data_IF_564036016929
#
_entry.id   IF_564036016929
#
_cell.length_a   1.000
_cell.length_b   1.000
_cell.length_c   1.000
_cell.angle_alpha   90.00
_cell.angle_beta   90.00
_cell.angle_gamma   90.00
#
_symmetry.space_group_name_H-M   'P 1'
#
loop_
_entity.id
_entity.type
_entity.pdbx_description
1 polymer ?
#
# COMPACT_ATOMS: atom_id res chain seq x y z
N UNK A 1 10.49 -12.30 -13.11
CA UNK A 1 10.97 -12.52 -11.31
C UNK A 1 11.44 -13.16 -11.07
N UNK A 2 12.75 -13.55 -10.27
CA UNK A 2 13.78 -14.45 -10.01
C UNK A 2 12.79 -14.99 -8.92
N UNK A 3 11.34 -15.12 -8.62
CA UNK A 3 10.51 -15.76 -7.86
C UNK A 3 10.69 -15.43 -6.55
N UNK A 4 11.21 -14.57 -5.70
CA UNK A 4 11.66 -13.71 -4.33
C UNK A 4 10.27 -12.90 -4.04
N UNK A 5 9.68 -13.04 -2.74
CA UNK A 5 8.91 -12.37 -2.79
C UNK A 5 9.59 -10.79 -2.65
N UNK A 6 9.11 -9.34 -3.40
CA UNK A 6 9.32 -8.51 -3.67
C UNK A 6 8.43 -7.29 -2.47
N UNK A 7 7.61 -8.43 -1.93
CA UNK A 7 6.73 -7.40 -0.60
C UNK A 7 7.53 -7.75 0.16
N UNK A 8 8.34 -6.90 1.38
CA UNK A 8 8.61 -7.86 2.67
C UNK A 8 7.80 -8.27 4.17
N UNK A 9 6.57 -6.69 4.22
CA UNK A 9 6.06 -6.81 4.71
C UNK A 9 4.49 -6.17 4.94
N UNK A 10 3.14 -6.44 4.70
CA UNK A 10 2.11 -5.92 4.69
C UNK A 10 1.48 -6.08 6.12
N UNK A 11 0.76 -4.97 6.44
CA UNK A 11 -0.01 -4.59 7.72
C UNK A 11 -1.28 -3.37 7.19
N UNK A 12 -2.21 -4.31 7.42
CA UNK A 12 -3.68 -3.72 7.44
C UNK A 12 -4.27 -3.22 8.76
N UNK A 13 -5.57 -2.20 8.56
CA UNK A 13 -6.01 -2.47 9.74
C UNK A 13 -6.64 -0.67 9.56
N UNK A 14 -7.86 -0.84 10.51
CA UNK A 14 -8.92 0.36 10.65
C UNK A 14 -7.66 1.70 11.45
N UNK A 15 -8.27 2.69 11.23
CA UNK A 15 -8.07 3.74 11.72
C UNK A 15 -8.24 4.01 12.86
N UNK A 16 -7.26 4.18 14.30
CA UNK A 16 -8.36 4.58 15.90
C UNK A 16 -8.90 5.94 15.45
N UNK A 17 -9.96 5.65 16.53
CA UNK A 17 -10.60 7.15 16.75
C UNK A 17 -9.98 8.23 16.39
N UNK A 18 -9.40 9.01 15.68
CA UNK A 18 -8.33 10.35 16.16
C UNK A 18 -8.79 11.36 15.42
N UNK A 19 -8.49 12.46 15.70
CA UNK A 19 -8.72 13.74 15.04
C UNK A 19 -7.52 13.59 13.65
N UNK A 20 -6.40 13.43 13.74
CA UNK A 20 -5.67 13.35 13.22
C UNK A 20 -5.54 12.71 12.09
N UNK A 21 -6.65 11.29 11.87
CA UNK A 21 -6.92 10.25 10.99
C UNK A 21 -7.43 11.19 10.19
N UNK A 22 -7.53 12.16 10.27
CA UNK A 22 -8.70 13.81 8.86
C UNK A 22 -9.95 12.92 7.90
N UNK A 23 -10.07 11.75 9.06
CA UNK A 23 -11.32 10.91 7.75
C UNK A 23 -11.30 9.76 7.10
N UNK A 24 -9.68 8.92 7.25
CA UNK A 24 -8.88 8.15 6.72
C UNK A 24 -9.22 6.77 7.66
N UNK A 25 -10.33 5.81 7.11
CA UNK A 25 -10.87 4.77 8.30
C UNK A 25 -9.81 3.56 8.06
N UNK A 26 -8.96 3.37 7.05
CA UNK A 26 -8.02 2.18 6.83
C UNK A 26 -6.92 2.66 6.46
N UNK A 27 -5.76 1.88 7.07
CA UNK A 27 -4.93 2.04 6.96
C UNK A 27 -3.85 0.72 6.43
N UNK A 28 -2.74 1.12 5.28
CA UNK A 28 -2.19 0.02 4.93
C UNK A 28 -0.66 0.55 4.86
N UNK A 29 0.13 -0.18 5.10
CA UNK A 29 1.76 -0.42 5.44
C UNK A 29 2.41 -1.01 4.79
N UNK A 30 2.78 -1.33 3.51
CA UNK A 30 3.68 -2.56 2.75
C UNK A 30 5.15 -1.75 2.82
N UNK A 31 6.16 -3.07 3.01
CA UNK A 31 7.61 -2.79 2.91
C UNK A 31 8.26 -3.89 1.77
N UNK A 32 9.09 -2.96 0.90
CA UNK A 32 9.87 -3.90 -0.19
C UNK A 32 11.04 -3.49 -0.03
N UNK A 33 11.88 -4.62 -0.41
CA UNK A 33 13.47 -4.31 -0.69
C UNK A 33 13.90 -3.12 -1.06
N UNK A 34 13.27 -3.06 -2.49
CA UNK A 34 13.87 -1.73 -3.07
C UNK A 34 12.72 -1.01 -3.33
N UNK A 35 12.91 0.62 -4.14
CA UNK A 35 12.11 1.13 -4.98
C UNK A 35 11.44 0.87 -6.39
N UNK A 36 12.43 -0.25 -6.78
CA UNK A 36 12.10 -0.92 -8.27
C UNK A 36 10.80 -1.78 -7.64
N UNK A 37 11.37 -2.77 -6.71
CA UNK A 37 10.50 -3.73 -6.11
C UNK A 37 8.63 -3.16 -5.98
N UNK A 38 8.83 -1.93 -5.22
CA UNK A 38 7.74 -1.10 -5.11
C UNK A 38 7.26 -0.78 -6.49
N UNK A 39 7.73 -0.27 -7.33
CA UNK A 39 6.97 0.03 -8.78
C UNK A 39 6.63 -0.84 -9.51
N UNK A 40 7.34 -1.62 -9.84
CA UNK A 40 6.76 -3.37 -9.95
C UNK A 40 5.18 -3.60 -9.38
N UNK A 41 5.24 -3.79 -7.86
CA UNK A 41 3.84 -3.93 -7.30
C UNK A 41 3.07 -2.86 -8.10
N UNK A 42 3.30 -1.63 -7.91
CA UNK A 42 2.47 -0.68 -8.27
C UNK A 42 1.91 -0.51 -9.64
N UNK A 43 2.43 -0.64 -10.06
CA UNK A 43 2.55 -0.58 -11.97
C UNK A 43 2.69 -1.79 -12.86
N UNK A 44 3.17 -2.21 -12.54
CA UNK A 44 3.64 -3.76 -13.32
C UNK A 44 2.45 -4.94 -13.09
N UNK A 45 2.21 -5.36 -11.41
CA UNK A 45 1.86 -6.30 -10.91
C UNK A 45 0.68 -6.52 -11.09
N UNK A 46 0.40 -7.79 -12.02
CA UNK A 46 -0.65 -8.14 -12.84
C UNK A 46 -1.74 -8.27 -11.47
N UNK A 47 -1.59 -9.01 -10.43
CA UNK A 47 -2.65 -8.99 -9.45
C UNK A 47 -3.27 -7.88 -9.03
N UNK A 48 -1.91 -7.31 -8.47
CA UNK A 48 -2.18 -6.11 -7.96
C UNK A 48 -3.43 -4.91 -8.95
N UNK A 49 -2.56 -4.88 -9.88
CA UNK A 49 -3.68 -4.25 -10.88
C UNK A 49 -5.29 -4.79 -11.19
N UNK A 50 -5.22 -6.01 -10.64
CA UNK A 50 -6.72 -6.56 -10.91
C UNK A 50 -7.18 -6.44 -9.55
N UNK A 51 -6.62 -6.18 -8.01
CA UNK A 51 -7.54 -6.00 -7.24
C UNK A 51 -7.43 -4.29 -7.29
N UNK A 52 -6.50 -3.65 -7.34
CA UNK A 52 -7.07 -1.90 -7.63
C UNK A 52 -8.38 -1.90 -8.89
N UNK A 53 -8.51 -2.40 -9.74
CA UNK A 53 -9.57 -2.25 -10.31
C UNK A 53 -10.74 -2.95 -9.80
N UNK A 54 -10.99 -3.87 -9.23
CA UNK A 54 -11.81 -4.40 -8.24
C UNK A 54 -12.19 -3.22 -7.12
N UNK A 55 -11.34 -2.61 -6.32
CA UNK A 55 -11.49 -2.04 -5.43
C UNK A 55 -12.60 -0.59 -6.05
N UNK A 56 -11.55 0.25 -6.99
CA UNK A 56 -12.56 1.21 -7.60
C UNK A 56 -13.80 0.44 -8.34
N UNK A 57 -13.96 -0.62 -8.49
CA UNK A 57 -15.93 -0.66 -8.94
C UNK A 57 -16.61 -1.00 -8.07
N UNK A 58 -16.07 -1.53 -6.90
CA UNK A 58 -16.92 -2.35 -6.40
C UNK A 58 -16.76 -1.82 -4.54
N UNK A 59 -15.77 -0.79 -4.25
CA UNK A 59 -15.91 0.12 -3.17
C UNK A 59 -15.83 1.35 -3.26
N UNK A 60 -16.96 1.88 -2.52
CA UNK A 60 -17.56 3.67 -2.14
C UNK A 60 -16.44 3.87 -1.37
N UNK A 61 -14.62 4.37 -2.24
CA UNK A 61 -13.87 5.09 -1.79
C UNK A 61 -13.82 6.18 -1.98
N UNK A 62 -14.37 7.64 -0.41
CA UNK A 62 -14.75 8.52 -0.33
C UNK A 62 -13.04 9.65 -0.64
N UNK A 63 -11.89 9.18 -0.09
CA UNK A 63 -10.35 9.85 -0.56
C UNK A 63 -9.41 8.65 -0.33
N UNK A 64 -8.87 8.86 -1.15
CA UNK A 64 -7.60 8.06 -0.68
C UNK A 64 -6.09 8.83 -0.97
N UNK A 65 -4.91 8.14 0.17
CA UNK A 65 -3.44 9.07 0.35
C UNK A 65 -2.64 8.11 -0.14
N UNK A 66 -1.90 8.08 -0.89
CA UNK A 66 -0.66 7.43 -0.87
C UNK A 66 0.32 8.08 -0.79
N UNK A 67 1.31 7.67 0.52
CA UNK A 67 2.60 8.26 0.23
C UNK A 67 4.07 6.63 0.75
N UNK A 68 4.81 7.24 -0.14
CA UNK A 68 5.90 6.29 -0.14
C UNK A 68 7.46 7.02 0.32
N UNK A 69 8.37 6.54 0.98
CA UNK A 69 9.51 7.25 1.65
C UNK A 69 10.72 5.95 1.73
N UNK A 70 12.02 6.77 2.18
CA UNK A 70 13.15 5.72 1.64
C UNK A 70 13.38 6.05 3.23
N UNK A 71 13.45 4.71 4.40
CA UNK A 71 14.00 5.06 5.82
C UNK A 71 15.45 5.84 5.80
N UNK A 72 14.91 7.11 6.30
CA UNK A 72 16.83 7.34 6.49
C UNK A 72 17.60 6.90 7.84
N UNK A 73 16.44 6.77 8.59
CA UNK A 73 16.81 5.87 10.16
C UNK A 73 16.19 5.18 10.62
N UNK A 74 16.34 3.99 11.15
CA UNK A 74 15.84 2.60 12.19
C UNK A 74 16.76 2.21 13.25
N UNK A 75 16.15 2.70 13.72
CA UNK A 75 16.31 2.24 15.35
C UNK A 75 16.27 0.41 16.17
#
# INVERSE_FOLDING_TARGET
QDGKPYILSLIVGLAAEDPRAQGFTVVSKSEFASLEDMKYYDDECAAHAALKAFAKEKLNVAGLMSVYFEPQFVA
#
